data_IF_672820621203
#
_entry.id   IF_672820621203
#
_cell.length_a   1.000
_cell.length_b   1.000
_cell.length_c   1.000
_cell.angle_alpha   90.00
_cell.angle_beta   90.00
_cell.angle_gamma   90.00
#
_symmetry.space_group_name_H-M   'P 1'
#
loop_
_entity.id
_entity.type
_entity.pdbx_description
1 polymer ?
#
# COMPACT_ATOMS: atom_id res chain seq x y z
N UNK A 1 -0.78 -25.96 -21.15
CA UNK A 1 -2.60 -25.95 -20.71
C UNK A 1 -2.23 -24.77 -20.06
N UNK A 2 -3.50 -23.70 -20.05
CA UNK A 2 -3.33 -22.51 -20.51
C UNK A 2 -3.17 -21.61 -18.78
N UNK A 3 -2.45 -21.02 -18.97
CA UNK A 3 -1.91 -20.75 -17.64
C UNK A 3 -2.41 -19.00 -17.72
N UNK A 4 -4.36 -19.72 -17.63
CA UNK A 4 -4.51 -18.00 -17.84
C UNK A 4 -4.66 -17.27 -16.61
N UNK A 5 -3.88 -16.28 -16.32
CA UNK A 5 -4.01 -15.39 -14.98
C UNK A 5 -4.73 -14.72 -14.84
N UNK A 6 -5.71 -15.44 -14.01
CA UNK A 6 -6.90 -14.86 -13.86
C UNK A 6 -7.04 -13.58 -12.74
N UNK A 7 -7.28 -12.38 -13.43
CA UNK A 7 -7.41 -11.11 -13.03
C UNK A 7 -8.92 -10.99 -12.84
N UNK A 8 -9.98 -11.06 -12.56
CA UNK A 8 -11.46 -10.58 -12.61
C UNK A 8 -11.31 -9.16 -12.87
N UNK A 9 -12.77 -8.41 -13.91
CA UNK A 9 -12.34 -7.07 -13.72
C UNK A 9 -11.35 -6.47 -14.20
N UNK A 10 -10.08 -6.94 -14.61
CA UNK A 10 -8.91 -6.22 -15.12
C UNK A 10 -8.96 -6.44 -17.12
N UNK A 11 -9.12 -5.17 -17.31
CA UNK A 11 -8.64 -4.90 -18.86
C UNK A 11 -8.10 -3.75 -19.10
N UNK A 12 -6.57 -4.48 -19.16
CA UNK A 12 -5.05 -4.17 -19.80
C UNK A 12 -5.04 -2.94 -20.70
N UNK A 13 -6.49 -3.01 -22.09
CA UNK A 13 -6.89 -2.19 -22.94
C UNK A 13 -7.18 -1.26 -22.58
N UNK A 14 -8.41 -1.15 -21.49
CA UNK A 14 -8.99 0.22 -21.12
C UNK A 14 -8.12 1.01 -20.15
N UNK A 15 -7.75 0.01 -19.18
CA UNK A 15 -7.29 0.58 -17.99
C UNK A 15 -5.44 1.37 -18.23
N UNK A 16 -5.78 3.00 -17.69
CA UNK A 16 -4.61 3.79 -17.72
C UNK A 16 -3.30 2.98 -16.61
N UNK A 17 -2.25 3.09 -17.43
CA UNK A 17 -0.98 2.26 -16.82
C UNK A 17 -0.36 3.10 -15.87
N UNK A 18 0.29 2.98 -14.85
CA UNK A 18 1.43 3.91 -14.10
C UNK A 18 2.74 3.27 -13.69
N UNK A 19 3.57 3.76 -14.15
CA UNK A 19 4.98 3.39 -12.64
C UNK A 19 4.98 4.06 -12.05
N UNK A 20 5.75 3.53 -10.85
CA UNK A 20 6.05 4.85 -9.78
C UNK A 20 6.78 5.98 -9.90
N UNK A 21 7.54 6.33 -10.75
CA UNK A 21 7.64 7.68 -11.26
C UNK A 21 6.72 8.06 -12.25
N UNK A 22 5.81 7.42 -12.58
CA UNK A 22 4.38 8.57 -13.40
C UNK A 22 3.85 8.88 -12.27
N UNK A 23 3.39 7.86 -11.30
CA UNK A 23 2.95 8.25 -9.91
C UNK A 23 3.10 9.42 -9.10
N UNK A 24 4.45 9.24 -9.11
CA UNK A 24 5.19 10.77 -8.30
C UNK A 24 4.73 11.88 -9.10
N UNK A 25 4.87 11.78 -10.35
CA UNK A 25 4.60 12.96 -11.04
C UNK A 25 3.52 13.82 -10.86
N UNK A 26 1.98 12.47 -11.29
CA UNK A 26 0.81 12.94 -10.72
C UNK A 26 0.43 13.82 -9.68
N UNK A 27 1.30 13.43 -8.39
CA UNK A 27 0.85 13.68 -7.05
C UNK A 27 1.32 15.05 -7.30
N UNK A 28 3.02 15.43 -7.54
CA UNK A 28 3.38 16.62 -7.59
C UNK A 28 2.79 17.68 -8.37
N UNK A 29 2.06 17.00 -9.30
CA UNK A 29 0.80 17.77 -10.31
C UNK A 29 -0.49 18.16 -9.70
N UNK A 30 -0.74 17.76 -8.86
CA UNK A 30 -1.82 17.83 -7.67
C UNK A 30 -1.40 18.62 -6.64
N UNK A 31 -0.05 18.18 -6.13
CA UNK A 31 0.43 19.40 -4.86
C UNK A 31 0.62 20.97 -5.38
N UNK A 32 0.79 21.05 -6.69
CA UNK A 32 1.33 22.48 -7.56
C UNK A 32 0.00 22.62 -7.48
N UNK A 33 -1.08 22.18 -8.25
CA UNK A 33 -2.64 22.92 -7.75
C UNK A 33 -3.23 22.95 -6.80
N UNK A 34 -2.83 22.76 -5.81
CA UNK A 34 -2.96 22.97 -4.50
C UNK A 34 -1.76 24.01 -3.56
N UNK A 35 -1.66 24.85 -4.81
CA UNK A 35 0.00 26.13 -4.51
C UNK A 35 1.20 25.33 -3.60
N UNK A 36 1.33 23.81 -3.60
CA UNK A 36 2.14 23.24 -3.15
C UNK A 36 1.92 23.15 -1.55
N UNK A 37 0.55 22.63 -1.65
CA UNK A 37 0.71 22.50 -0.03
C UNK A 37 -0.12 20.66 -0.26
N UNK A 38 0.81 19.79 0.11
CA UNK A 38 0.62 18.19 -0.03
C UNK A 38 -0.37 17.96 0.95
N UNK A 39 -0.57 18.57 2.56
CA UNK A 39 -1.57 18.52 3.36
C UNK A 39 -2.67 18.11 2.66
N UNK A 40 -3.42 19.59 1.82
CA UNK A 40 -4.65 20.02 1.02
C UNK A 40 -4.83 18.38 0.37
N UNK A 41 -3.78 18.41 -0.74
CA UNK A 41 -4.42 16.84 -1.76
C UNK A 41 -4.16 16.13 -0.38
N UNK A 42 -3.85 15.65 0.60
CA UNK A 42 -4.48 14.54 1.34
C UNK A 42 -5.57 14.22 2.17
N UNK A 43 -6.34 15.98 2.61
CA UNK A 43 -7.19 15.81 3.20
C UNK A 43 -8.83 16.02 2.06
N UNK A 44 -8.29 16.46 1.11
CA UNK A 44 -9.36 16.32 -0.18
C UNK A 44 -9.26 15.01 -0.41
N UNK A 45 -9.85 13.67 0.48
CA UNK A 45 -10.06 12.60 -0.26
C UNK A 45 -11.00 12.09 -1.30
N UNK A 46 -12.22 13.05 -1.02
CA UNK A 46 -13.40 12.51 -2.14
C UNK A 46 -12.73 12.53 -3.71
N UNK A 47 -11.49 13.68 -3.70
CA UNK A 47 -11.14 14.03 -4.92
C UNK A 47 -9.69 13.01 -5.65
N UNK A 48 -9.00 12.89 -4.50
CA UNK A 48 -7.92 12.26 -4.65
C UNK A 48 -7.53 11.08 -4.19
N UNK A 49 -8.45 10.34 -3.92
CA UNK A 49 -8.86 8.59 -3.33
C UNK A 49 -7.71 7.97 -3.81
N UNK A 50 -7.77 7.83 -4.83
CA UNK A 50 -7.48 6.94 -6.48
C UNK A 50 -6.30 7.43 -6.35
N UNK A 51 -5.44 8.94 -6.07
CA UNK A 51 -4.57 9.46 -6.51
C UNK A 51 -3.78 8.70 -5.15
N UNK A 52 -4.19 8.73 -3.73
CA UNK A 52 -4.05 8.41 -2.77
C UNK A 52 -3.18 6.79 -3.00
N UNK A 53 -4.30 6.32 -2.98
CA UNK A 53 -4.18 5.00 -2.96
C UNK A 53 -2.67 4.33 -4.16
N UNK A 54 -2.86 5.01 -5.19
CA UNK A 54 -1.91 4.87 -6.15
C UNK A 54 -0.39 5.16 -5.65
N UNK A 55 -0.45 6.49 -5.05
CA UNK A 55 0.92 6.53 -4.19
C UNK A 55 1.43 5.92 -3.20
N UNK A 56 0.62 5.63 -2.10
CA UNK A 56 1.26 4.30 -1.54
C UNK A 56 1.24 2.72 -1.89
N UNK A 57 0.74 2.58 -2.40
CA UNK A 57 0.88 1.23 -3.80
C UNK A 57 2.28 1.67 -4.72
N UNK A 58 2.56 2.81 -5.39
CA UNK A 58 4.13 2.73 -5.95
C UNK A 58 5.11 2.83 -4.65
N UNK A 59 5.32 3.03 -3.69
CA UNK A 59 6.12 3.10 -2.95
C UNK A 59 6.23 1.33 -2.51
N UNK A 60 5.26 0.71 -2.20
CA UNK A 60 4.79 -0.96 -1.85
C UNK A 60 5.79 -1.59 -3.46
N UNK A 61 5.42 -1.08 -4.67
CA UNK A 61 6.02 -1.56 -5.85
C UNK A 61 7.92 -1.34 -5.84
N UNK A 62 8.30 -0.18 -5.38
CA UNK A 62 9.93 0.19 -5.21
C UNK A 62 10.80 -0.33 -4.02
N UNK A 63 9.45 -0.71 -3.03
CA UNK A 63 10.21 -1.37 -2.04
C UNK A 63 10.39 -3.37 -2.50
N UNK A 64 9.13 -3.91 -3.21
CA UNK A 64 9.48 -4.92 -3.75
C UNK A 64 10.11 -4.60 -4.68
N UNK A 65 10.25 -4.05 -5.54
CA UNK A 65 11.40 -3.94 -6.88
C UNK A 65 13.19 -3.51 -6.12
N UNK A 66 13.46 -3.51 -5.11
CA UNK A 66 14.43 -3.07 -4.36
C UNK A 66 14.89 -4.64 -3.54
N UNK A 67 14.01 -5.74 -2.90
CA UNK A 67 14.61 -6.28 -2.71
C UNK A 67 14.01 -7.50 -3.26
N UNK A 68 13.42 -7.61 -4.31
CA UNK A 68 13.01 -9.04 -5.23
C UNK A 68 13.69 -8.81 -6.46
N UNK A 69 13.49 -7.70 -7.07
CA UNK A 69 13.82 -7.12 -8.27
C UNK A 69 13.12 -7.04 -9.32
N UNK A 70 11.53 -7.48 -9.30
CA UNK A 70 10.64 -7.41 -9.49
C UNK A 70 9.75 -6.11 -9.86
N UNK A 71 9.55 -5.69 -11.20
CA UNK A 71 9.33 -4.14 -11.51
C UNK A 71 7.78 -4.55 -11.75
N UNK A 72 7.01 -3.77 -10.83
CA UNK A 72 5.35 -3.38 -11.22
C UNK A 72 4.70 -1.98 -12.30
N UNK A 73 4.44 -2.49 -13.09
CA UNK A 73 3.20 -1.33 -13.04
C UNK A 73 2.00 -1.78 -12.73
N UNK A 74 1.63 -0.67 -12.30
CA UNK A 74 0.40 -0.74 -11.05
C UNK A 74 -1.14 0.24 -12.47
N UNK A 75 -2.09 -0.29 -12.27
CA UNK A 75 -3.78 -0.04 -12.98
C UNK A 75 -4.50 0.24 -11.82
N UNK A 76 -5.05 1.29 -11.28
CA UNK A 76 -5.64 1.74 -10.26
C UNK A 76 -7.13 0.90 -11.24
N UNK A 77 -8.19 0.57 -10.47
CA UNK A 77 -9.57 -0.21 -10.48
C UNK A 77 -10.44 0.46 -9.27
N UNK A 78 -11.79 -0.01 -9.83
CA UNK A 78 -12.75 0.15 -8.72
C UNK A 78 -12.80 -0.82 -8.04
N UNK A 79 -12.61 -2.24 -7.86
CA UNK A 79 -12.41 -3.32 -7.09
C UNK A 79 -11.82 -4.21 -7.57
N UNK A 80 -10.34 -4.94 -7.66
CA UNK A 80 -9.68 -3.68 -6.20
C UNK A 80 -9.38 -2.60 -6.28
N UNK A 81 -8.76 -1.81 -5.56
CA UNK A 81 -8.42 -0.40 -5.64
C UNK A 81 -6.99 -0.26 -6.52
N UNK A 82 -6.45 -1.19 -6.65
CA UNK A 82 -5.27 -1.16 -7.69
C UNK A 82 -4.76 -2.84 -7.91
N UNK A 83 -4.41 -2.94 -9.21
CA UNK A 83 -3.28 -4.09 -9.96
C UNK A 83 -2.34 -3.84 -10.26
N UNK A 84 -1.33 -4.64 -9.58
CA UNK A 84 0.36 -4.92 -9.67
C UNK A 84 0.77 -6.05 -11.39
N UNK A 85 0.97 -5.48 -12.14
CA UNK A 85 1.47 -6.29 -13.34
C UNK A 85 3.17 -6.09 -13.46
N UNK A 86 3.51 -7.52 -13.17
CA UNK A 86 4.92 -8.19 -13.73
C UNK A 86 5.11 -7.52 -14.71
N UNK A 87 6.26 -6.75 -14.96
CA UNK A 87 6.79 -6.52 -16.63
C UNK A 87 7.23 -7.54 -17.68
N UNK A 88 7.91 -8.35 -16.75
CA UNK A 88 8.54 -9.81 -17.63
C UNK A 88 7.94 -10.95 -17.66
N UNK A 89 6.97 -11.23 -17.08
CA UNK A 89 6.13 -12.43 -16.87
C UNK A 89 4.48 -12.36 -17.19
N UNK A 90 4.16 -11.46 -16.81
CA UNK A 90 2.47 -10.66 -17.28
C UNK A 90 2.03 -11.42 -15.90
N UNK A 91 2.58 -11.76 -14.92
CA UNK A 91 1.98 -11.95 -13.86
C UNK A 91 1.60 -10.36 -13.15
N UNK A 92 0.30 -10.72 -12.51
CA UNK A 92 -0.20 -9.93 -11.99
C UNK A 92 -1.08 -10.35 -10.75
N UNK A 93 -1.14 -9.02 -9.37
CA UNK A 93 -2.05 -9.19 -8.89
C UNK A 93 -2.77 -7.80 -8.25
N UNK A 94 -4.07 -8.83 -7.44
CA UNK A 94 -4.38 -7.27 -7.01
C UNK A 94 -4.31 -6.95 -5.55
N UNK A 95 -4.64 -5.45 -5.43
CA UNK A 95 -4.15 -4.90 -4.12
C UNK A 95 -5.17 -4.03 -3.35
N UNK A 96 -5.53 -3.91 -2.50
CA UNK A 96 -6.55 -3.28 -1.68
C UNK A 96 -5.87 -2.89 -1.12
N UNK A 97 -5.86 -0.97 -1.15
CA UNK A 97 -5.58 -0.29 0.28
C UNK A 97 -6.58 0.02 1.24
N UNK A 98 -5.99 0.61 2.80
CA UNK A 98 -6.64 0.59 3.45
C UNK A 98 -5.81 1.88 4.50
N UNK A 99 -6.62 2.91 4.07
CA UNK A 99 -5.61 4.31 5.17
C UNK A 99 -5.82 4.31 6.76
N UNK A 100 -5.03 4.15 7.38
CA UNK A 100 -5.81 4.75 8.72
C UNK A 100 -5.20 5.79 9.25
N UNK A 101 -6.34 6.60 9.15
CA UNK A 101 -6.38 8.18 9.30
C UNK A 101 -6.76 8.61 10.81
N UNK A 102 -5.82 9.04 11.27
CA UNK A 102 -5.95 9.41 12.57
C UNK A 102 -6.42 11.42 12.50
N UNK A 103 -7.17 11.49 11.89
CA UNK A 103 -7.01 13.17 12.03
C UNK A 103 -7.68 13.63 13.31
N UNK A 104 -6.94 14.49 13.59
CA UNK A 104 -7.46 15.18 15.06
C UNK A 104 -7.42 15.34 16.27
N UNK A 105 -6.93 13.42 16.26
CA UNK A 105 -6.75 12.67 17.57
C UNK A 105 -5.67 11.61 17.61
N UNK A 106 -4.39 11.74 18.73
CA UNK A 106 -3.84 10.26 18.71
C UNK A 106 -4.21 9.26 19.25
N UNK A 107 -3.76 8.39 18.39
CA UNK A 107 -4.18 7.08 18.39
C UNK A 107 -4.02 6.40 20.20
N UNK A 108 -5.06 6.38 20.72
CA UNK A 108 -5.97 5.92 21.94
C UNK A 108 -5.02 4.43 22.65
N UNK A 109 -4.24 4.15 21.52
CA UNK A 109 -3.80 2.61 21.82
C UNK A 109 -4.47 1.47 21.71
N UNK A 110 -5.75 1.50 21.14
CA UNK A 110 -6.80 0.44 21.41
C UNK A 110 -6.40 -0.45 19.60
N UNK A 111 -5.81 -1.08 19.73
CA UNK A 111 -4.80 -1.77 18.61
C UNK A 111 -5.94 -3.07 18.41
N UNK A 112 -6.77 -3.60 19.35
CA UNK A 112 -7.99 -4.29 18.97
C UNK A 112 -9.15 -4.09 18.25
N UNK A 113 -9.59 -2.77 18.89
CA UNK A 113 -10.42 -1.68 17.60
C UNK A 113 -10.01 -1.59 16.68
N UNK A 114 -8.47 -1.02 16.34
CA UNK A 114 -8.33 -0.83 14.98
C UNK A 114 -8.17 -2.43 14.24
N UNK A 115 -7.47 -2.89 14.49
CA UNK A 115 -7.62 -4.64 13.71
C UNK A 115 -9.10 -5.18 13.49
N UNK A 116 -9.59 -4.85 14.25
CA UNK A 116 -11.55 -4.93 14.57
C UNK A 116 -11.54 -4.33 13.10
N UNK A 117 -11.46 -3.36 13.13
CA UNK A 117 -11.80 -2.15 12.17
C UNK A 117 -11.42 -2.49 10.71
N UNK A 118 -10.17 -2.86 10.57
CA UNK A 118 -9.66 -3.22 9.55
C UNK A 118 -10.38 -4.45 8.60
N UNK A 119 -10.23 -5.54 9.73
CA UNK A 119 -11.54 -7.02 9.14
C UNK A 119 -12.10 -6.42 8.55
N UNK A 120 -13.40 -5.32 9.24
CA UNK A 120 -14.42 -5.52 8.85
C UNK A 120 -14.86 -4.86 7.83
N UNK A 121 -13.94 -3.56 7.12
CA UNK A 121 -13.72 -3.15 6.14
C UNK A 121 -13.17 -3.94 5.22
N UNK A 122 -11.93 -4.75 5.15
CA UNK A 122 -11.15 -5.16 4.05
C UNK A 122 -11.44 -6.71 4.08
N UNK A 123 -11.53 -7.33 5.57
CA UNK A 123 -11.18 -9.04 5.22
C UNK A 123 -12.18 -9.67 4.80
N UNK A 124 -13.28 -9.33 5.07
CA UNK A 124 -14.88 -10.06 3.75
C UNK A 124 -14.41 -9.76 2.35
N UNK A 125 -13.43 -9.40 1.78
CA UNK A 125 -13.33 -9.07 0.38
C UNK A 125 -12.83 -10.82 -0.04
N UNK A 126 -13.25 -11.08 -0.98
CA UNK A 126 -12.86 -12.41 -1.32
C UNK A 126 -12.34 -12.29 -2.75
N UNK A 127 -11.17 -12.07 -3.26
CA UNK A 127 -10.39 -12.05 -4.54
C UNK A 127 -8.93 -12.66 -4.17
N UNK A 128 -9.01 -13.25 -5.15
CA UNK A 128 -7.50 -14.55 -5.50
C UNK A 128 -6.85 -13.92 -5.42
N UNK A 129 -5.92 -14.34 -5.19
CA UNK A 129 -4.00 -14.09 -4.95
C UNK A 129 -4.09 -12.52 -4.32
N UNK A 130 -5.42 -11.52 -3.76
CA UNK A 130 -5.22 -10.38 -3.32
C UNK A 130 -3.98 -10.13 -2.56
N UNK A 131 -3.45 -9.14 -2.31
CA UNK A 131 -3.06 -8.32 -1.32
C UNK A 131 -3.28 -7.10 -0.69
N UNK A 132 -3.46 -6.75 0.98
CA UNK A 132 -3.93 -5.72 1.36
C UNK A 132 -2.61 -4.93 1.79
N UNK A 133 -2.63 -3.71 1.39
CA UNK A 133 -1.86 -2.81 1.91
C UNK A 133 -2.73 -1.89 2.90
N UNK A 134 -2.43 -1.79 4.21
CA UNK A 134 -2.59 -0.75 4.86
C UNK A 134 -1.62 0.32 5.56
N UNK A 135 -2.43 1.19 4.99
CA UNK A 135 -0.97 2.49 5.36
C UNK A 135 -1.64 2.96 6.79
N UNK A 136 -0.52 3.96 7.58
CA UNK A 136 -0.57 4.15 8.52
C UNK A 136 0.43 5.64 8.28
N UNK A 137 -0.90 6.80 8.44
CA UNK A 137 -0.10 7.99 8.05
C UNK A 137 0.12 8.63 9.69
N UNK A 138 0.57 7.67 10.35
CA UNK A 138 0.59 7.98 11.99
C UNK A 138 2.48 9.08 12.15
N UNK A 139 2.41 10.36 12.68
CA UNK A 139 3.51 10.82 13.07
C UNK A 139 4.04 9.81 14.19
N UNK A 140 4.91 9.41 14.54
CA UNK A 140 5.34 8.10 14.79
C UNK A 140 5.80 7.78 16.19
N UNK A 141 5.57 8.77 16.83
CA UNK A 141 5.86 8.23 18.25
C UNK A 141 5.45 7.47 19.42
N UNK A 142 4.34 6.85 19.09
CA UNK A 142 3.40 6.39 20.00
C UNK A 142 2.92 5.13 19.35
N UNK A 143 2.88 4.75 17.85
CA UNK A 143 2.34 3.57 17.59
C UNK A 143 3.11 2.00 17.73
N UNK A 144 2.76 1.12 18.29
CA UNK A 144 3.31 -0.10 18.56
C UNK A 144 2.99 -1.33 17.39
N UNK A 145 4.14 -1.20 16.41
CA UNK A 145 3.47 -2.24 14.74
C UNK A 145 3.55 -3.46 15.82
N UNK A 146 4.52 -4.12 16.24
CA UNK A 146 4.46 -5.32 17.09
C UNK A 146 3.17 -5.94 17.27
N UNK A 147 2.26 -4.62 18.34
CA UNK A 147 1.27 -4.99 18.89
C UNK A 147 -0.27 -4.79 17.87
N UNK A 148 0.06 -3.90 16.69
CA UNK A 148 -0.94 -4.31 15.84
C UNK A 148 -0.91 -5.12 15.11
N UNK A 149 0.61 -5.60 15.02
CA UNK A 149 0.05 -7.20 13.98
C UNK A 149 0.02 -8.45 14.64
N UNK A 150 0.06 -8.35 16.07
CA UNK A 150 -0.37 -9.49 16.81
C UNK A 150 -1.81 -9.35 16.47
N UNK A 151 -2.54 -7.81 16.71
CA UNK A 151 -4.14 -7.96 16.91
C UNK A 151 -4.78 -8.43 14.86
N UNK A 152 -3.95 -7.72 14.56
CA UNK A 152 -4.29 -8.15 13.08
C UNK A 152 -4.34 -9.43 12.57
N UNK A 153 -3.04 -10.61 13.11
CA UNK A 153 -3.26 -11.84 13.14
C UNK A 153 -4.09 -12.66 13.71
N UNK A 154 -5.15 -12.23 14.60
CA UNK A 154 -6.32 -12.90 15.10
C UNK A 154 -7.52 -12.88 14.18
N UNK A 155 -7.48 -12.23 13.13
CA UNK A 155 -8.36 -13.05 12.06
C UNK A 155 -8.25 -13.70 10.78
N UNK A 156 -9.22 -14.21 10.78
CA UNK A 156 -9.41 -14.92 9.42
C UNK A 156 -9.37 -14.58 8.09
N UNK A 157 -8.23 -14.72 7.68
CA UNK A 157 -8.01 -13.51 6.05
C UNK A 157 -7.83 -14.11 4.86
N UNK A 158 -8.48 -12.93 3.54
CA UNK A 158 -8.88 -13.97 2.46
C UNK A 158 -7.79 -13.70 1.46
N UNK A 159 -6.95 -12.47 2.48
CA UNK A 159 -5.34 -12.01 1.41
C UNK A 159 -4.55 -12.84 1.46
N UNK A 160 -4.00 -12.84 -0.23
CA UNK A 160 -2.32 -13.96 -0.11
C UNK A 160 -1.56 -13.13 1.17
N UNK A 161 -1.69 -11.99 1.07
CA UNK A 161 -0.39 -11.30 2.03
C UNK A 161 -1.10 -9.49 2.30
N UNK A 162 -0.61 -9.26 3.77
CA UNK A 162 -0.78 -8.40 4.54
C UNK A 162 0.21 -7.49 4.44
N UNK A 163 0.22 -6.46 3.87
CA UNK A 163 1.57 -5.39 4.29
C UNK A 163 0.84 -4.03 5.02
N UNK A 164 2.06 -3.69 6.00
CA UNK A 164 1.99 -2.52 6.51
C UNK A 164 2.60 -1.41 6.47
N UNK A 165 2.31 0.01 5.68
CA UNK A 165 3.58 0.83 5.78
C UNK A 165 3.32 1.64 6.67
N UNK A 166 4.65 2.42 7.07
CA UNK A 166 4.76 3.37 7.74
C UNK A 166 5.64 4.41 7.20
N UNK A 167 5.71 5.60 7.70
CA UNK A 167 6.72 6.50 7.35
C UNK A 167 7.21 7.30 8.06
N UNK A 168 8.66 7.05 8.60
CA UNK A 168 9.68 7.78 9.38
C UNK A 168 9.89 9.25 8.72
N UNK A 169 9.20 9.91 9.21
CA UNK A 169 9.89 11.16 8.92
C UNK A 169 11.48 11.68 9.23
N UNK A 170 11.84 11.63 10.22
CA UNK A 170 13.50 11.74 10.83
C UNK A 170 14.00 11.06 9.63
N UNK A 171 13.76 9.36 9.28
CA UNK A 171 15.04 9.16 7.70
C UNK A 171 14.24 9.17 6.58
N UNK A 172 12.98 9.97 6.29
CA UNK A 172 12.93 10.40 5.11
C UNK A 172 12.73 8.87 4.52
N UNK A 173 11.91 7.59 5.52
CA UNK A 173 12.25 6.69 4.55
C UNK A 173 10.37 5.80 4.89
N UNK A 174 10.35 5.13 4.02
CA UNK A 174 9.26 4.33 4.18
C UNK A 174 9.82 2.57 4.29
N UNK A 175 8.50 2.18 5.40
CA UNK A 175 8.95 0.65 6.07
C UNK A 175 7.63 -0.20 5.76
N UNK A 176 7.83 -1.14 5.01
CA UNK A 176 6.62 -2.11 5.03
C UNK A 176 7.38 -3.68 5.36
N UNK A 177 5.77 -3.58 6.43
CA UNK A 177 6.25 -4.69 7.59
C UNK A 177 5.50 -5.93 6.82
N UNK A 178 5.82 -7.05 6.24
CA UNK A 178 4.66 -8.39 5.92
C UNK A 178 4.59 -9.13 7.22
N UNK A 179 2.69 -8.76 7.60
CA UNK A 179 2.45 -8.85 8.33
C UNK A 179 1.63 -10.48 8.54
N UNK A 180 1.02 -11.61 6.96
CA UNK A 180 0.73 -12.32 6.69
C UNK A 180 1.10 -12.76 5.39
N UNK A 181 1.13 -14.17 4.93
CA UNK A 181 0.76 -15.11 6.03
C UNK A 181 2.13 -15.54 7.07
N UNK A 182 2.86 -15.12 7.47
CA UNK A 182 4.07 -15.18 8.73
C UNK A 182 2.97 -15.76 10.39
N UNK A 183 3.74 -17.22 10.62
CA UNK A 183 3.28 -17.14 11.75
C UNK A 183 3.55 -16.37 12.75
N UNK A 184 4.58 -15.71 12.97
CA UNK A 184 5.71 -15.34 13.87
C UNK A 184 5.70 -13.64 13.63
N UNK A 185 5.79 -13.17 14.03
CA UNK A 185 6.27 -11.33 14.00
C UNK A 185 7.53 -11.44 14.63
N UNK A 186 8.61 -10.88 13.60
CA UNK A 186 9.71 -10.56 13.99
C UNK A 186 10.33 -9.58 13.19
N UNK A 187 11.42 -8.20 14.46
CA UNK A 187 11.17 -7.23 13.74
C UNK A 187 12.03 -7.09 12.63
N UNK A 188 12.55 -8.33 12.48
CA UNK A 188 13.16 -8.41 10.84
C UNK A 188 12.71 -8.41 9.42
N UNK A 189 11.72 -8.69 9.57
CA UNK A 189 10.62 -8.96 8.22
C UNK A 189 10.03 -7.19 7.69
N UNK A 190 11.03 -6.74 7.12
CA UNK A 190 10.39 -5.20 7.16
C UNK A 190 11.33 -4.97 5.36
N UNK A 191 10.37 -3.91 4.51
CA UNK A 191 11.65 -3.53 3.39
C UNK A 191 11.16 -2.32 3.39
N UNK A 192 12.59 -1.87 3.64
CA UNK A 192 12.42 -0.25 3.58
C UNK A 192 13.12 -0.05 2.22
N UNK A 193 12.76 1.79 2.30
CA UNK A 193 12.64 2.42 0.82
C UNK A 193 12.58 4.06 0.94
N UNK A 194 14.12 4.45 1.00
CA UNK A 194 13.77 6.13 1.10
C UNK A 194 14.21 6.60 -0.27
N UNK A 195 13.76 7.28 -0.38
CA UNK A 195 13.90 8.26 -2.00
C UNK A 195 14.82 8.28 -2.06
N UNK A 196 15.08 9.46 -1.24
CA UNK A 196 16.87 10.06 -1.86
C UNK A 196 17.61 8.90 -2.05
N UNK A 197 18.22 7.91 -0.85
CA UNK A 197 19.61 6.79 -1.00
C UNK A 197 19.19 6.30 -2.35
N UNK A 198 17.83 5.69 -2.07
CA UNK A 198 17.37 4.47 -3.26
C UNK A 198 16.60 5.15 -4.65
N UNK A 199 17.14 6.63 -4.86
CA UNK A 199 16.89 7.36 -5.92
C UNK A 199 17.41 6.27 -7.40
N UNK A 200 17.93 5.54 -7.69
CA UNK A 200 18.78 4.69 -8.62
C UNK A 200 17.28 3.42 -9.18
N UNK A 201 16.39 3.12 -7.91
CA UNK A 201 15.69 1.98 -7.80
C UNK A 201 14.19 3.04 -8.87
N UNK A 202 14.25 4.34 -8.89
CA UNK A 202 13.14 4.67 -9.67
C UNK A 202 13.42 4.48 -11.47
N UNK A 203 14.81 4.36 -11.91
CA UNK A 203 15.24 4.65 -12.87
C UNK A 203 15.30 3.12 -13.47
#
# INVERSE_FOLDING_TARGET
>A
MDNHHYLPNFDRKSSKAYTPIGVRNLLEQAVNDKNGNIQAVFDDKHQNKSLMELYHASFLALAIKKWLQKEFVLYPADSPDIYFLDQKTDEAFPVEVMELYFHNQPFNGNYKNLAKHVFETKGKIQFPKCHLLIVSRINETQFNVSEFCREIKDFQWNFERIWFEIYTAGMKQWTFFEIYPKAEFNDSNYISFNLESDKKILY
#
